data_IF_475599322521
#
_entry.id   IF_475599322521
#
_cell.length_a   1.000
_cell.length_b   1.000
_cell.length_c   1.000
_cell.angle_alpha   90.00
_cell.angle_beta   90.00
_cell.angle_gamma   90.00
#
_symmetry.space_group_name_H-M   'P 1'
#
loop_
_entity.id
_entity.type
_entity.pdbx_description
1 polymer ?
#
# COMPACT_ATOMS: atom_id res chain seq x y z
N UNK A 1 20.81 21.61 -14.57
CA UNK A 1 19.92 22.10 -14.61
C UNK A 1 19.50 22.92 -12.95
N UNK A 2 19.78 23.97 -12.37
CA UNK A 2 19.27 24.34 -11.17
C UNK A 2 18.33 23.64 -10.67
N UNK A 3 18.48 23.25 -9.63
CA UNK A 3 16.85 22.69 -8.44
C UNK A 3 16.23 23.77 -8.08
N UNK A 4 14.92 23.18 -8.35
CA UNK A 4 13.67 23.59 -8.21
C UNK A 4 13.61 24.09 -6.60
N UNK A 5 13.46 25.25 -6.16
CA UNK A 5 12.93 25.61 -4.63
C UNK A 5 11.68 25.71 -4.50
N UNK A 6 11.60 24.92 -3.45
CA UNK A 6 9.93 24.64 -2.86
C UNK A 6 9.53 25.06 -1.53
N UNK A 7 9.08 25.96 -0.76
CA UNK A 7 8.28 25.79 0.16
C UNK A 7 7.98 24.53 0.65
N UNK A 8 8.34 23.87 2.17
CA UNK A 8 7.36 22.98 2.74
C UNK A 8 5.68 22.76 2.35
N UNK A 9 5.10 24.08 2.20
CA UNK A 9 3.28 23.70 1.82
C UNK A 9 3.54 23.36 0.57
N UNK A 10 4.42 24.29 -0.14
CA UNK A 10 4.41 23.80 -1.69
C UNK A 10 4.32 21.93 -1.97
N UNK A 11 5.49 21.36 -1.13
CA UNK A 11 6.15 19.97 -1.13
C UNK A 11 4.57 18.81 -0.53
N UNK A 12 4.15 19.84 0.72
CA UNK A 12 2.98 18.99 0.81
C UNK A 12 2.03 18.90 -0.19
N UNK A 13 1.46 19.39 -0.90
CA UNK A 13 0.46 19.84 -1.63
C UNK A 13 0.82 18.83 -2.78
N UNK A 14 2.22 18.60 -3.10
CA UNK A 14 2.58 17.88 -4.26
C UNK A 14 2.08 16.64 -3.96
N UNK A 15 3.07 16.13 -2.82
CA UNK A 15 3.05 15.05 -1.87
C UNK A 15 1.50 14.36 -1.90
N UNK A 16 0.43 15.02 -1.67
CA UNK A 16 -0.66 14.67 -1.08
C UNK A 16 -1.86 14.71 -2.25
N UNK A 17 -0.97 15.22 -3.45
CA UNK A 17 -1.92 14.93 -4.85
C UNK A 17 -1.28 13.81 -5.18
N UNK A 18 -0.06 13.67 -5.16
CA UNK A 18 0.44 12.16 -5.51
C UNK A 18 0.04 10.98 -5.21
N UNK A 19 -0.10 11.46 -4.12
CA UNK A 19 -0.83 10.40 -3.11
C UNK A 19 -2.28 10.14 -3.15
N UNK A 20 -3.21 10.92 -4.17
CA UNK A 20 -4.30 10.93 -4.42
C UNK A 20 -5.45 11.09 -3.06
N UNK A 21 -4.89 11.46 -2.28
CA UNK A 21 -5.51 12.66 -1.40
C UNK A 21 -5.66 14.22 -1.57
N UNK A 22 -5.43 15.04 -2.35
CA UNK A 22 -5.64 16.37 -2.20
C UNK A 22 -7.37 16.62 -2.09
N UNK A 23 -8.13 15.60 -2.42
CA UNK A 23 -9.71 15.47 -2.49
C UNK A 23 -10.44 14.57 -2.36
N UNK A 24 -11.11 14.12 -1.47
CA UNK A 24 -12.15 12.97 -1.56
C UNK A 24 -12.72 12.91 -3.15
N UNK A 25 -12.82 11.37 -3.75
CA UNK A 25 -13.12 11.28 -4.69
C UNK A 25 -12.02 11.95 -6.08
N UNK A 26 -10.78 12.09 -5.60
CA UNK A 26 -9.92 12.21 -6.49
C UNK A 26 -9.91 11.98 -7.88
N UNK A 27 -10.01 10.49 -8.08
CA UNK A 27 -10.27 9.84 -8.96
C UNK A 27 -11.68 9.08 -9.26
N UNK A 28 -12.87 9.77 -9.32
CA UNK A 28 -14.11 9.73 -9.25
C UNK A 28 -14.55 8.73 -8.41
N UNK A 29 -15.63 7.95 -8.88
CA UNK A 29 -16.58 6.81 -8.02
C UNK A 29 -16.50 5.74 -8.18
N UNK A 30 -16.91 4.38 -8.33
CA UNK A 30 -17.38 3.00 -8.31
C UNK A 30 -16.25 2.07 -8.66
N UNK A 31 -16.13 1.09 -9.44
CA UNK A 31 -15.09 0.06 -9.78
C UNK A 31 -13.75 1.03 -10.48
N UNK A 32 -14.22 1.18 -11.37
CA UNK A 32 -13.12 1.96 -12.94
C UNK A 32 -12.27 3.43 -11.82
N UNK A 33 -13.06 3.76 -10.53
CA UNK A 33 -12.09 4.74 -9.86
C UNK A 33 -11.10 3.98 -8.82
N UNK A 34 -11.35 2.88 -8.39
CA UNK A 34 -10.24 1.40 -8.05
C UNK A 34 -9.33 1.03 -9.01
N UNK A 35 -9.58 1.00 -10.02
CA UNK A 35 -8.84 0.87 -11.00
C UNK A 35 -7.41 2.19 -11.07
N UNK A 36 -8.47 3.14 -11.43
CA UNK A 36 -7.76 4.44 -11.34
C UNK A 36 -6.56 5.09 -10.29
N UNK A 37 -6.99 4.37 -9.26
CA UNK A 37 -5.98 4.63 -7.68
C UNK A 37 -5.21 3.89 -7.75
N UNK A 38 -5.07 2.21 -8.56
CA UNK A 38 -4.14 1.07 -8.40
C UNK A 38 -3.08 1.54 -9.16
N UNK A 39 -3.59 2.14 -10.82
CA UNK A 39 -3.11 2.55 -11.56
C UNK A 39 -2.29 3.60 -11.30
N UNK A 40 -2.67 4.59 -10.86
CA UNK A 40 -1.69 5.86 -10.51
C UNK A 40 -0.60 5.44 -9.22
N UNK A 41 -1.20 4.91 -8.21
CA UNK A 41 -0.03 4.84 -7.14
C UNK A 41 0.48 3.56 -7.86
N UNK A 42 0.37 2.52 -8.69
CA UNK A 42 1.64 1.43 -9.01
C UNK A 42 1.59 0.45 -8.28
N UNK A 43 1.03 1.01 -6.89
CA UNK A 43 1.21 -0.80 -5.93
C UNK A 43 0.13 -0.45 -4.36
N UNK A 44 -0.20 -0.64 -4.24
CA UNK A 44 -1.10 -1.29 -2.98
C UNK A 44 -1.12 -1.69 -2.69
N UNK A 45 -0.39 -1.86 -1.00
CA UNK A 45 0.16 -2.63 -0.32
C UNK A 45 -1.24 -3.54 0.67
N UNK A 46 -0.67 -5.05 0.52
CA UNK A 46 -2.00 -5.74 0.52
C UNK A 46 -1.09 -6.24 2.37
N UNK A 47 -1.85 -6.00 3.30
CA UNK A 47 -1.71 -6.86 4.35
C UNK A 47 -2.90 -7.18 5.44
N UNK A 48 -2.01 -8.78 6.25
CA UNK A 48 -3.17 -9.36 6.30
C UNK A 48 -3.87 -9.08 7.98
N UNK A 49 -2.98 -8.01 8.72
CA UNK A 49 -3.39 -7.69 9.40
C UNK A 49 -4.94 -7.06 9.83
N UNK A 50 -6.56 -7.71 10.60
CA UNK A 50 -7.88 -7.68 10.54
C UNK A 50 -8.01 -7.33 11.67
N UNK A 51 -7.54 -6.29 12.23
CA UNK A 51 -8.06 -5.54 13.72
C UNK A 51 -8.92 -4.28 13.24
N UNK A 52 -9.12 -3.77 11.73
CA UNK A 52 -9.88 -2.99 11.41
C UNK A 52 -10.06 -3.53 10.09
N UNK A 53 -10.69 -3.29 8.78
CA UNK A 53 -10.38 -3.46 7.32
C UNK A 53 -8.59 -3.93 6.81
N UNK A 54 -8.58 -4.55 6.30
CA UNK A 54 -7.23 -4.43 5.62
C UNK A 54 -6.60 -3.33 5.11
N UNK A 55 -5.43 -3.36 4.95
CA UNK A 55 -4.34 -2.47 4.55
C UNK A 55 -5.28 -1.93 3.64
N UNK A 56 -5.18 -2.74 2.23
CA UNK A 56 -5.51 -2.71 0.61
C UNK A 56 -6.70 -1.62 0.85
N UNK A 57 -7.90 -2.59 1.12
CA UNK A 57 -9.33 -1.94 1.18
C UNK A 57 -9.10 -0.66 1.72
N UNK A 58 -8.84 -0.55 2.66
CA UNK A 58 -8.65 1.07 3.82
C UNK A 58 -7.92 1.69 2.83
N UNK A 59 -6.81 1.64 1.79
CA UNK A 59 -6.22 2.54 1.40
C UNK A 59 -6.75 2.82 0.12
N UNK A 60 -7.46 2.20 -0.65
CA UNK A 60 -8.59 2.34 -1.52
C UNK A 60 -9.80 3.22 -1.22
N UNK A 61 -10.81 2.67 0.44
CA UNK A 61 -11.72 3.39 0.87
C UNK A 61 -11.70 5.05 1.14
N UNK A 62 -10.27 4.96 1.78
CA UNK A 62 -9.88 6.78 2.03
C UNK A 62 -10.26 7.38 0.42
N UNK A 63 -10.21 6.80 -0.90
CA UNK A 63 -9.51 7.43 -1.83
C UNK A 63 -10.71 7.32 -2.85
N UNK A 64 -11.62 6.47 -2.52
CA UNK A 64 -13.16 6.40 -3.47
C UNK A 64 -14.20 5.80 -2.34
N UNK A 65 -14.49 6.82 -2.47
CA UNK A 65 -16.23 7.18 -1.97
C UNK A 65 -17.43 5.94 -2.24
N UNK A 66 -17.73 4.88 -1.21
CA UNK A 66 -18.83 3.76 -1.68
C UNK A 66 -17.54 2.66 -1.95
N UNK A 67 -16.71 2.65 -1.41
CA UNK A 67 -15.90 1.66 -1.87
C UNK A 67 -16.33 0.35 -1.31
N UNK A 68 -16.35 -0.80 -2.73
CA UNK A 68 -16.24 -2.17 -2.00
C UNK A 68 -15.33 -3.16 -2.58
N UNK A 69 -15.42 -4.16 -1.39
CA UNK A 69 -14.55 -4.66 -1.71
C UNK A 69 -14.57 -5.92 -2.68
N UNK A 70 -15.77 -6.05 -2.84
CA UNK A 70 -15.50 -6.90 -4.20
C UNK A 70 -15.33 -6.42 -5.56
N UNK A 71 -14.92 -4.93 -5.51
CA UNK A 71 -14.55 -4.58 -6.57
C UNK A 71 -12.90 -4.81 -7.04
N UNK A 72 -11.96 -5.32 -5.90
CA UNK A 72 -10.72 -5.47 -6.24
C UNK A 72 -10.85 -7.38 -6.92
N UNK A 73 -11.60 -8.40 -6.37
CA UNK A 73 -11.75 -9.42 -7.11
C UNK A 73 -11.84 -9.30 -8.35
N UNK A 74 -13.07 -8.55 -8.73
CA UNK A 74 -13.55 -7.95 -9.67
C UNK A 74 -12.24 -7.68 -10.60
N UNK A 75 -11.66 -6.46 -10.36
CA UNK A 75 -10.87 -6.49 -11.42
C UNK A 75 -9.35 -7.14 -11.29
N UNK A 76 -9.15 -8.22 -10.61
CA UNK A 76 -8.75 -8.92 -10.90
C UNK A 76 -9.00 -10.10 -11.96
N UNK A 77 -10.47 -10.36 -11.50
CA UNK A 77 -10.99 -11.54 -12.66
C UNK A 77 -11.28 -10.56 -14.38
N UNK A 78 -10.89 -9.76 -14.33
CA UNK A 78 -10.89 -8.79 -15.46
C UNK A 78 -9.67 -8.24 -15.98
N UNK A 79 -8.62 -9.24 -15.69
CA UNK A 79 -6.94 -8.81 -15.85
C UNK A 79 -6.98 -7.41 -16.00
N UNK A 80 -7.27 -6.46 -15.14
CA UNK A 80 -6.99 -5.19 -14.88
C UNK A 80 -5.61 -5.07 -13.95
N UNK A 81 -5.80 -5.94 -12.96
CA UNK A 81 -4.85 -5.75 -11.70
C UNK A 81 -4.10 -7.20 -11.19
N UNK A 82 -3.12 -7.27 -10.78
CA UNK A 82 -2.70 -8.73 -10.31
C UNK A 82 -2.15 -8.70 -8.92
N UNK A 83 -1.70 -9.43 -8.44
CA UNK A 83 -1.26 -9.55 -6.88
C UNK A 83 0.27 -10.23 -6.98
N UNK A 84 1.03 -9.36 -6.51
CA UNK A 84 2.41 -9.75 -6.39
C UNK A 84 3.40 -9.56 -5.38
N UNK A 85 4.48 -9.79 -5.17
CA UNK A 85 5.88 -9.53 -4.31
C UNK A 85 6.85 -8.95 -4.65
N UNK A 86 6.67 -7.29 -4.32
CA UNK A 86 7.74 -6.56 -5.24
C UNK A 86 8.91 -6.35 -4.40
N UNK A 87 8.14 -4.96 -3.18
CA UNK A 87 9.00 -4.58 -2.13
C UNK A 87 8.17 -5.42 -0.79
N UNK A 88 6.93 -5.92 -0.90
CA UNK A 88 5.84 -6.09 0.11
C UNK A 88 4.94 -6.88 -1.14
N UNK A 89 3.77 -7.93 -0.59
CA UNK A 89 2.46 -8.43 -1.10
C UNK A 89 1.86 -6.92 -1.41
N UNK A 90 1.47 -6.84 -2.72
CA UNK A 90 0.67 -5.23 -3.45
C UNK A 90 0.07 -5.85 -4.80
N UNK A 91 -1.30 -5.17 -4.95
CA UNK A 91 -2.11 -4.68 -5.77
C UNK A 91 -1.11 -4.25 -7.32
N UNK A 92 -1.00 -4.37 -8.20
CA UNK A 92 -0.45 -3.65 -9.41
C UNK A 92 -1.38 -3.72 -10.33
N UNK A 93 -1.37 -2.67 -11.59
CA UNK A 93 -1.87 -2.32 -12.52
C UNK A 93 -1.39 -3.79 -13.65
N UNK A 94 -2.16 -4.52 -14.68
CA UNK A 94 -1.52 -5.45 -15.16
C UNK A 94 -0.92 -5.31 -16.40
N UNK A 95 -0.90 -4.02 -16.98
CA UNK A 95 -0.22 -3.40 -18.03
C UNK A 95 1.60 -3.44 -17.73
N UNK A 96 1.27 -3.48 -16.17
CA UNK A 96 2.98 -3.29 -15.83
C UNK A 96 3.62 -4.60 -15.60
N UNK A 97 2.71 -5.70 -16.07
CA UNK A 97 3.16 -6.84 -15.75
C UNK A 97 4.41 -7.61 -16.01
N UNK A 98 5.15 -6.80 -17.24
CA UNK A 98 7.05 -6.80 -18.16
C UNK A 98 7.52 -6.71 -16.83
N UNK A 99 7.30 -5.34 -15.70
CA UNK A 99 8.50 -5.00 -15.19
C UNK A 99 8.58 -5.78 -13.64
N UNK A 100 7.79 -6.67 -13.84
CA UNK A 100 7.70 -7.66 -12.54
C UNK A 100 8.68 -8.75 -12.70
N UNK A 101 8.95 -9.07 -13.84
CA UNK A 101 9.85 -10.34 -14.34
C UNK A 101 10.93 -10.24 -13.97
N UNK A 102 12.08 -9.00 -13.64
CA UNK A 102 13.40 -9.03 -13.41
C UNK A 102 13.43 -9.74 -11.71
N UNK A 103 12.29 -9.31 -10.96
CA UNK A 103 11.78 -9.33 -9.77
C UNK A 103 11.62 -11.28 -9.54
N UNK A 104 11.00 -11.84 -10.23
CA UNK A 104 10.48 -13.63 -10.29
C UNK A 104 11.66 -14.02 -10.92
N UNK A 105 12.73 -13.40 -11.96
CA UNK A 105 13.90 -14.18 -11.85
C UNK A 105 15.03 -14.09 -10.76
N UNK A 106 14.82 -12.94 -10.39
CA UNK A 106 15.77 -12.63 -9.07
C UNK A 106 15.53 -14.04 -7.91
N UNK A 107 14.06 -14.25 -8.35
CA UNK A 107 13.73 -15.23 -7.05
C UNK A 107 13.87 -16.87 -7.59
N UNK A 108 13.90 -16.55 -8.86
CA UNK A 108 13.81 -18.08 -9.80
C UNK A 108 15.43 -18.15 -9.61
N UNK A 109 16.56 -17.37 -9.47
CA UNK A 109 18.01 -17.54 -9.18
C UNK A 109 18.24 -18.18 -7.88
N UNK A 110 17.73 -17.38 -6.83
CA UNK A 110 17.89 -18.07 -5.33
C UNK A 110 17.35 -19.35 -5.39
N UNK A 111 16.89 -20.04 -6.25
CA UNK A 111 16.15 -21.29 -6.14
C UNK A 111 16.82 -22.42 -7.51
N UNK A 112 18.01 -22.42 -7.73
CA UNK A 112 18.56 -23.06 -8.77
C UNK A 112 19.37 -23.90 -7.69
N UNK A 113 19.28 -24.01 -6.48
CA UNK A 113 20.13 -24.92 -5.22
C UNK A 113 19.04 -25.50 -4.54
N UNK A 114 17.74 -25.51 -5.13
CA UNK A 114 16.65 -26.24 -4.19
C UNK A 114 17.04 -27.89 -4.29
N UNK A 115 16.87 -28.66 -3.43
CA UNK A 115 16.41 -29.94 -3.29
C UNK A 115 15.96 -30.64 -4.52
N UNK A 116 16.42 -31.91 -5.10
CA UNK A 116 15.53 -32.37 -6.24
C UNK A 116 13.87 -33.27 -5.85
N UNK A 117 13.56 -33.00 -4.18
CA UNK A 117 12.55 -33.28 -4.06
C UNK A 117 11.58 -32.46 -4.32
N UNK A 118 11.74 -30.98 -3.69
CA UNK A 118 11.44 -30.05 -4.09
C UNK A 118 10.54 -29.45 -5.18
N UNK A 119 11.81 -29.71 -6.09
CA UNK A 119 11.23 -29.23 -7.86
C UNK A 119 10.96 -30.60 -7.99
N UNK A 120 10.42 -31.79 -7.84
CA UNK A 120 9.60 -32.79 -8.15
C UNK A 120 8.05 -32.47 -7.69
N UNK A 121 7.93 -31.76 -6.69
CA UNK A 121 7.07 -31.24 -5.93
C UNK A 121 6.13 -30.25 -6.61
N UNK A 122 7.05 -29.03 -6.84
CA UNK A 122 6.34 -27.90 -7.94
C UNK A 122 6.12 -28.72 -9.18
N UNK A 123 6.47 -28.97 -9.46
CA UNK A 123 6.12 -30.09 -11.49
C UNK A 123 4.78 -30.91 -10.95
N UNK A 124 4.94 -31.27 -10.03
CA UNK A 124 3.27 -32.01 -9.70
C UNK A 124 2.55 -31.00 -9.40
N UNK A 125 2.79 -29.78 -8.62
CA UNK A 125 1.73 -29.00 -8.04
C UNK A 125 1.61 -28.50 -9.67
N UNK A 126 2.16 -27.81 -10.58
CA UNK A 126 1.97 -27.18 -11.82
C UNK A 126 1.12 -28.53 -12.77
N UNK A 127 1.67 -29.49 -13.26
CA UNK A 127 0.95 -30.11 -13.76
C UNK A 127 -0.89 -30.11 -13.00
N UNK A 128 -1.12 -30.48 -11.93
CA UNK A 128 -2.08 -30.48 -10.97
C UNK A 128 -2.98 -29.28 -11.24
N UNK A 129 -2.55 -28.29 -11.34
CA UNK A 129 -3.31 -27.00 -11.57
C UNK A 129 -3.73 -26.41 -13.26
N UNK A 130 -2.83 -27.15 -13.91
CA UNK A 130 -2.62 -27.23 -15.54
C UNK A 130 -3.92 -27.98 -15.75
N UNK A 131 -4.31 -28.97 -15.13
CA UNK A 131 -5.46 -30.07 -15.60
C UNK A 131 -6.65 -29.90 -14.59
N UNK A 132 -6.71 -29.45 -13.44
CA UNK A 132 -7.99 -29.13 -12.77
C UNK A 132 -8.00 -27.54 -12.26
N UNK A 133 -7.33 -26.92 -13.06
CA UNK A 133 -7.30 -25.60 -12.75
C UNK A 133 -7.42 -24.82 -11.47
N UNK A 134 -7.63 -23.72 -10.79
CA UNK A 134 -7.18 -23.20 -9.85
C UNK A 134 -7.72 -23.79 -8.27
N UNK A 135 -6.20 -23.90 -7.91
CA UNK A 135 -6.27 -24.30 -6.74
C UNK A 135 -5.73 -23.38 -5.61
N UNK A 136 -6.00 -23.77 -4.15
CA UNK A 136 -5.57 -23.03 -2.96
C UNK A 136 -4.85 -23.98 -2.32
N UNK A 137 -4.22 -23.60 -1.37
CA UNK A 137 -3.21 -24.38 -0.52
C UNK A 137 -4.18 -25.74 0.27
N UNK A 138 -5.15 -25.38 0.46
CA UNK A 138 -6.28 -26.27 1.45
C UNK A 138 -6.60 -27.51 0.01
N UNK A 139 -6.40 -27.41 -1.34
CA UNK A 139 -6.72 -28.69 -2.07
C UNK A 139 -5.59 -29.50 -2.06
N UNK A 140 -4.36 -28.93 -1.66
CA UNK A 140 -3.35 -30.25 -1.26
C UNK A 140 -3.66 -31.09 0.23
N UNK A 141 -3.02 -32.69 -0.10
CA UNK A 141 -2.71 -33.55 0.96
C UNK A 141 -2.24 -32.79 2.20
N UNK A 142 -2.34 -32.97 3.47
CA UNK A 142 -1.41 -32.57 4.54
C UNK A 142 -0.26 -33.87 4.09
N UNK A 143 1.11 -33.17 3.58
CA UNK A 143 1.78 -33.59 3.48
C UNK A 143 3.42 -33.32 4.21
N UNK A 144 2.99 -32.36 5.09
CA UNK A 144 3.62 -32.67 6.51
C UNK A 144 3.76 -34.08 7.15
N UNK A 145 5.75 -34.03 6.93
CA UNK A 145 6.25 -35.55 7.78
C UNK A 145 6.83 -35.50 9.35
N UNK A 146 6.16 -33.77 10.23
CA UNK A 146 6.71 -33.43 11.26
C UNK A 146 5.55 -32.53 11.75
N UNK A 147 5.10 -32.79 13.00
CA UNK A 147 4.28 -31.93 13.80
C UNK A 147 4.67 -30.20 13.39
N UNK A 148 3.65 -29.67 13.42
CA UNK A 148 4.56 -28.21 13.12
C UNK A 148 5.18 -27.16 14.57
N UNK A 149 6.37 -27.15 14.35
CA UNK A 149 6.78 -26.28 15.26
C UNK A 149 6.84 -24.83 15.38
N UNK A 150 5.88 -24.48 14.37
CA UNK A 150 5.43 -23.14 15.31
C UNK A 150 4.49 -22.30 14.03
N UNK A 151 4.24 -20.91 14.35
CA UNK A 151 3.89 -19.92 12.82
C UNK A 151 4.50 -19.91 11.88
N UNK A 152 6.07 -20.39 11.26
CA UNK A 152 6.35 -19.93 10.13
C UNK A 152 6.64 -21.50 9.64
N UNK A 153 6.22 -21.98 10.21
CA UNK A 153 6.13 -24.26 9.46
C UNK A 153 5.36 -24.32 8.89
N UNK A 154 5.56 -24.03 7.40
CA UNK A 154 4.54 -24.17 6.45
C UNK A 154 4.79 -25.63 6.27
N UNK A 155 3.63 -26.17 5.78
CA UNK A 155 3.77 -27.55 4.89
C UNK A 155 4.17 -27.50 3.50
N UNK A 156 4.90 -28.49 3.11
CA UNK A 156 5.56 -28.59 1.54
C UNK A 156 4.89 -28.00 0.76
N UNK A 157 3.89 -28.53 0.23
CA UNK A 157 3.17 -28.12 -0.68
C UNK A 157 2.61 -26.30 -0.67
N UNK A 158 2.83 -26.10 0.34
CA UNK A 158 2.64 -24.35 0.61
C UNK A 158 3.50 -23.68 0.18
N UNK A 159 4.82 -24.20 0.53
CA UNK A 159 6.21 -23.67 0.28
C UNK A 159 6.29 -23.90 -1.17
N UNK A 160 5.93 -24.62 -1.94
CA UNK A 160 6.36 -25.26 -2.95
C UNK A 160 5.42 -24.08 -3.88
N UNK A 161 4.10 -24.14 -3.57
CA UNK A 161 3.05 -22.97 -4.24
C UNK A 161 3.48 -21.57 -3.92
N UNK A 162 3.78 -20.85 -2.68
CA UNK A 162 4.80 -19.56 -2.40
C UNK A 162 5.47 -19.13 -3.63
N UNK A 163 6.68 -20.36 -3.71
CA UNK A 163 7.43 -20.91 -4.31
C UNK A 163 7.47 -20.43 -5.80
N UNK A 164 6.75 -21.15 -6.47
CA UNK A 164 6.31 -21.21 -7.74
C UNK A 164 5.29 -19.81 -8.06
N UNK A 165 4.84 -19.08 -7.12
CA UNK A 165 4.29 -17.84 -7.09
C UNK A 165 5.42 -16.64 -7.36
N UNK A 166 6.61 -16.61 -6.44
CA UNK A 166 7.34 -15.88 -6.50
C UNK A 166 8.38 -15.47 -7.97
N UNK A 167 8.66 -17.18 -8.48
CA UNK A 167 9.27 -16.97 -9.81
C UNK A 167 8.52 -17.08 -10.91
N UNK A 168 7.21 -16.32 -10.46
CA UNK A 168 6.26 -16.02 -11.60
C UNK A 168 5.81 -17.61 -12.52
N UNK A 169 5.92 -18.40 -12.17
CA UNK A 169 4.77 -19.52 -12.35
C UNK A 169 3.49 -19.51 -12.28
N UNK A 170 3.03 -19.19 -11.18
CA UNK A 170 1.88 -19.01 -10.73
C UNK A 170 1.70 -17.21 -10.26
N UNK A 171 0.47 -17.05 -11.19
CA UNK A 171 -0.04 -15.85 -10.15
C UNK A 171 -1.30 -16.10 -8.98
N UNK A 172 -1.82 -15.10 -8.42
CA UNK A 172 -2.77 -15.51 -7.27
C UNK A 172 -3.78 -14.55 -7.38
N UNK A 173 -5.18 -15.04 -7.26
CA UNK A 173 -6.46 -14.57 -6.94
C UNK A 173 -6.44 -14.76 -5.35
N UNK A 174 -8.18 -14.09 -5.32
CA UNK A 174 -8.35 -14.11 -3.94
C UNK A 174 -9.46 -14.31 -3.63
N UNK A 175 -10.00 -15.51 -2.86
CA UNK A 175 -11.06 -16.04 -2.42
C UNK A 175 -11.68 -15.22 -1.26
N UNK A 176 -13.31 -14.90 -1.02
CA UNK A 176 -13.93 -13.94 -0.45
C UNK A 176 -13.02 -13.87 1.16
N UNK A 177 -13.28 -15.32 1.69
CA UNK A 177 -12.29 -15.37 3.15
C UNK A 177 -10.50 -15.07 2.74
N UNK A 178 -10.35 -14.48 2.15
CA UNK A 178 -8.71 -14.15 1.62
C UNK A 178 -8.08 -15.37 1.49
N UNK A 179 -8.25 -16.47 1.15
CA UNK A 179 -7.18 -17.45 0.70
C UNK A 179 -6.78 -17.45 -0.58
N UNK A 180 -5.68 -17.79 -0.90
CA UNK A 180 -4.78 -17.29 -2.26
C UNK A 180 -5.55 -18.63 -2.88
N UNK A 181 -6.21 -18.11 -3.83
CA UNK A 181 -6.33 -19.31 -5.09
C UNK A 181 -4.89 -19.07 -6.59
N UNK A 182 -3.82 -20.38 -6.42
CA UNK A 182 -3.42 -19.89 -7.33
C UNK A 182 -3.80 -20.83 -8.98
N UNK A 183 -3.00 -20.05 -9.77
CA UNK A 183 -3.70 -20.31 -11.26
C UNK A 183 -2.25 -19.50 -12.48
N UNK A 184 -1.76 -21.02 -13.20
CA UNK A 184 -0.86 -20.67 -13.93
C UNK A 184 -0.94 -19.42 -14.83
N UNK A 185 0.25 -18.63 -14.49
CA UNK A 185 0.75 -16.83 -14.98
C UNK A 185 -0.21 -16.96 -16.25
N UNK A 186 0.14 -18.01 -17.28
CA UNK A 186 -0.70 -17.59 -19.05
C UNK A 186 -1.42 -18.00 -18.97
N UNK A 187 -3.09 -18.45 -17.55
CA UNK A 187 -4.33 -18.47 -17.86
C UNK A 187 -4.91 -16.91 -17.00
N UNK A 188 -4.17 -16.10 -15.98
CA UNK A 188 -4.98 -14.99 -15.80
C UNK A 188 -3.91 -13.67 -16.19
N UNK A 189 -2.80 -13.49 -16.94
CA UNK A 189 -2.12 -12.57 -17.74
C UNK A 189 -2.81 -12.25 -18.90
N UNK A 190 -3.82 -11.83 -19.17
CA UNK A 190 -4.23 -11.51 -21.27
C UNK A 190 -2.94 -11.48 -21.72
N UNK A 191 -3.34 -12.17 -23.20
CA UNK A 191 -2.08 -12.22 -24.22
C UNK A 191 -1.85 -10.85 -24.74
N UNK A 192 -2.65 -9.73 -24.40
CA UNK A 192 -2.55 -8.26 -25.32
C UNK A 192 -1.30 -7.63 -24.04
N UNK A 193 -1.57 -8.33 -23.00
CA UNK A 193 -0.40 -7.53 -22.08
C UNK A 193 1.19 -7.90 -22.27
N UNK A 194 2.20 -6.76 -22.73
CA UNK A 194 3.50 -7.16 -23.11
C UNK A 194 4.48 -7.92 -21.93
N UNK A 195 4.63 -8.70 -22.40
CA UNK A 195 5.88 -9.88 -21.56
C UNK A 195 7.38 -9.75 -21.86
N UNK A 196 7.40 -9.12 -22.70
CA UNK A 196 9.00 -9.09 -22.84
C UNK A 196 10.06 -8.55 -21.51
N UNK A 197 10.68 -9.28 -21.42
CA UNK A 197 12.00 -8.72 -20.47
C UNK A 197 12.63 -7.06 -20.46
N UNK A 198 12.10 -6.68 -19.51
CA UNK A 198 13.13 -4.70 -19.65
C UNK A 198 13.72 -4.92 -19.68
N UNK A 199 15.07 -4.47 -20.59
CA UNK A 199 16.47 -4.14 -20.08
C UNK A 199 16.55 -3.46 -18.50
N UNK A 200 17.70 -3.29 -17.73
CA UNK A 200 17.85 -2.71 -16.81
C UNK A 200 17.66 -1.47 -16.62
N UNK A 201 18.01 -0.50 -17.68
CA UNK A 201 17.85 0.63 -17.88
C UNK A 201 16.09 0.80 -17.98
N UNK A 202 15.51 0.07 -18.98
CA UNK A 202 13.98 0.51 -18.58
C UNK A 202 13.27 -0.12 -17.50
N UNK A 203 14.07 -0.66 -16.78
CA UNK A 203 13.23 -1.95 -15.63
C UNK A 203 13.96 0.04 -14.69
N UNK A 204 14.82 0.60 -14.91
CA UNK A 204 15.70 1.56 -13.66
C UNK A 204 14.66 2.84 -14.07
N UNK A 205 14.59 2.78 -14.91
CA UNK A 205 13.45 4.36 -15.43
C UNK A 205 12.01 4.15 -15.05
N UNK A 206 11.27 2.86 -14.75
CA UNK A 206 10.29 2.73 -14.69
C UNK A 206 10.00 2.64 -13.04
N UNK A 207 11.04 2.00 -12.45
CA UNK A 207 10.88 2.18 -10.82
C UNK A 207 10.65 3.83 -10.17
N UNK A 208 11.89 4.49 -11.39
CA UNK A 208 11.92 6.13 -10.56
C UNK A 208 10.56 6.74 -10.93
N UNK A 209 10.00 6.90 -12.55
CA UNK A 209 8.73 7.27 -12.76
C UNK A 209 7.51 6.86 -11.96
N UNK A 210 7.47 5.54 -11.38
CA UNK A 210 6.57 5.52 -10.55
C UNK A 210 6.75 5.45 -9.21
N UNK A 211 7.46 5.49 -8.86
CA UNK A 211 7.89 5.87 -7.08
C UNK A 211 7.46 7.90 -7.45
N UNK A 212 8.38 8.22 -7.96
CA UNK A 212 7.71 9.79 -8.46
C UNK A 212 6.25 10.12 -8.98
N UNK A 213 5.70 9.45 -8.97
CA UNK A 213 4.08 9.21 -9.66
C UNK A 213 2.99 9.55 -8.26
N UNK A 214 3.43 8.23 -7.70
CA UNK A 214 3.18 7.99 -6.21
C UNK A 214 3.16 8.58 -5.11
N UNK A 215 4.77 8.84 -5.07
CA UNK A 215 5.73 10.43 -3.97
C UNK A 215 4.91 11.58 -3.97
N UNK A 216 5.08 11.71 -5.28
CA UNK A 216 5.37 13.41 -5.48
C UNK A 216 6.38 14.23 -6.05
N UNK A 217 7.22 14.35 -4.19
CA UNK A 217 8.56 14.21 -3.75
C UNK A 217 9.26 13.48 -3.31
N UNK A 218 10.31 12.61 -3.48
CA UNK A 218 11.17 11.72 -2.90
C UNK A 218 12.90 12.08 -3.08
N UNK A 219 13.16 11.12 -1.53
CA UNK A 219 14.27 10.98 -1.40
C UNK A 219 14.90 9.77 -2.46
N UNK A 220 16.15 9.88 -2.71
CA UNK A 220 16.82 8.92 -3.60
C UNK A 220 16.58 7.35 -3.08
N UNK A 221 16.52 7.59 -1.96
CA UNK A 221 16.80 5.80 -1.42
C UNK A 221 15.15 5.48 -1.42
N UNK A 222 13.85 6.25 -1.26
CA UNK A 222 12.79 6.09 -1.78
C UNK A 222 12.08 5.52 -2.49
N UNK A 223 12.81 5.93 -3.68
CA UNK A 223 12.78 6.01 -5.09
C UNK A 223 13.29 4.55 -5.21
N UNK A 224 14.17 4.15 -4.86
CA UNK A 224 15.03 3.05 -4.70
C UNK A 224 14.52 1.73 -4.06
N UNK A 225 13.78 2.04 -2.96
CA UNK A 225 13.23 1.07 -2.83
C UNK A 225 12.14 0.03 -3.15
N UNK A 226 11.19 0.46 -4.17
CA UNK A 226 10.69 -0.28 -4.85
C UNK A 226 10.99 -1.36 -6.22
N UNK A 227 12.45 -1.00 -6.19
CA UNK A 227 13.19 -1.84 -6.72
C UNK A 227 14.13 -2.76 -6.29
N UNK A 228 13.99 -2.67 -4.64
CA UNK A 228 15.55 -3.32 -4.40
C UNK A 228 15.54 -4.29 -4.38
N UNK A 229 14.58 -5.69 -4.47
CA UNK A 229 14.85 -7.25 -5.16
C UNK A 229 15.66 -7.42 -6.08
N UNK A 230 16.00 -6.39 -7.22
CA UNK A 230 16.97 -6.22 -8.34
C UNK A 230 17.69 -4.91 -8.24
N UNK A 231 19.24 -6.17 -8.72
CA UNK A 231 20.31 -4.96 -9.05
C UNK A 231 20.26 -4.29 -10.35
N UNK A 232 19.92 -2.94 -10.03
CA UNK A 232 19.74 -2.18 -11.54
C UNK A 232 20.52 -0.58 -11.37
N UNK A 233 20.68 -0.20 -12.27
CA UNK A 233 22.04 1.06 -12.29
C UNK A 233 20.85 2.46 -12.06
N UNK A 234 20.39 2.19 -10.79
CA UNK A 234 19.23 3.49 -10.60
C UNK A 234 19.66 4.72 -10.17
N UNK A 235 21.31 5.15 -9.54
CA UNK A 235 21.84 6.13 -9.38
C UNK A 235 22.69 6.69 -10.77
N UNK A 236 22.89 5.84 -12.36
CA UNK A 236 23.41 6.11 -13.27
C UNK A 236 22.21 7.01 -13.97
N UNK A 237 21.17 6.09 -13.97
CA UNK A 237 19.61 6.42 -14.37
C UNK A 237 18.88 7.63 -14.01
N UNK A 238 18.94 7.78 -12.53
CA UNK A 238 18.21 9.02 -11.87
C UNK A 238 19.10 10.31 -12.32
N UNK A 239 20.67 10.03 -12.82
CA UNK A 239 21.49 11.55 -12.34
C UNK A 239 21.18 11.48 -14.50
N UNK A 240 21.31 10.48 -15.23
CA UNK A 240 20.54 10.76 -16.57
C UNK A 240 19.24 11.73 -16.77
N UNK A 241 18.74 10.76 -15.84
CA UNK A 241 16.87 11.62 -16.22
C UNK A 241 17.31 13.36 -15.97
N UNK A 242 17.58 13.59 -14.57
CA UNK A 242 17.82 15.04 -14.17
C UNK A 242 18.95 15.90 -15.26
N UNK A 243 20.14 15.07 -15.84
CA UNK A 243 20.71 16.31 -16.48
C UNK A 243 19.82 16.17 -18.55
N UNK A 244 18.61 15.37 -18.67
CA UNK A 244 17.91 15.44 -19.82
C UNK A 244 16.65 16.16 -19.20
N UNK A 245 16.60 16.40 -18.23
CA UNK A 245 15.78 17.40 -17.64
C UNK A 245 14.02 16.87 -17.67
N UNK A 246 14.19 14.94 -17.86
CA UNK A 246 13.03 14.52 -17.52
C UNK A 246 12.60 14.13 -16.01
N UNK A 247 13.45 15.06 -15.06
CA UNK A 247 13.40 14.77 -13.85
C UNK A 247 14.32 16.32 -12.95
N UNK A 248 13.22 16.43 -12.24
CA UNK A 248 13.52 17.96 -11.11
C UNK A 248 14.19 17.74 -10.16
N UNK A 249 15.59 18.09 -9.72
CA UNK A 249 16.03 17.74 -8.36
C UNK A 249 15.44 19.55 -7.87
N UNK A 250 14.96 19.11 -6.74
CA UNK A 250 13.78 20.01 -5.83
C UNK A 250 14.67 20.02 -4.00
N UNK A 251 15.15 21.18 -3.82
CA UNK A 251 15.50 21.69 -2.56
C UNK A 251 14.45 22.64 -1.78
N UNK A 252 14.15 21.78 -0.55
CA UNK A 252 13.16 22.58 0.73
C UNK A 252 13.90 23.03 1.64
N UNK A 253 13.75 24.32 2.00
CA UNK A 253 14.22 25.24 3.85
C UNK A 253 14.75 24.07 4.76
N UNK A 254 15.47 24.01 5.39
CA UNK A 254 14.96 22.96 6.55
C UNK A 254 15.23 21.36 5.93
N UNK A 255 15.76 20.92 4.95
CA UNK A 255 15.41 19.76 4.69
C UNK A 255 17.17 19.22 3.97
N UNK A 256 17.39 18.51 4.44
CA UNK A 256 18.84 17.71 4.08
C UNK A 256 18.35 16.55 3.17
N UNK A 257 19.41 16.67 2.13
CA UNK A 257 19.44 15.79 1.10
C UNK A 257 19.03 15.79 -0.71
N UNK A 258 19.55 15.41 -1.47
CA UNK A 258 18.48 15.58 -2.57
C UNK A 258 17.30 14.92 -2.86
N UNK A 259 16.45 15.43 -2.73
CA UNK A 259 14.62 15.21 -3.29
C UNK A 259 14.56 15.23 -4.90
N UNK A 260 13.79 14.94 -5.54
CA UNK A 260 13.10 14.62 -6.44
C UNK A 260 11.93 14.42 -7.04
N UNK A 261 11.20 15.57 -8.16
CA UNK A 261 9.99 15.34 -8.50
C UNK A 261 9.65 15.19 -9.98
N UNK A 262 8.78 14.88 -10.85
CA UNK A 262 8.34 14.57 -12.01
C UNK A 262 8.18 16.46 -12.18
N UNK A 263 8.48 16.66 -13.10
CA UNK A 263 8.83 18.37 -14.14
C UNK A 263 7.39 18.63 -14.11
N UNK A 264 5.97 17.89 -14.13
CA UNK A 264 4.47 18.38 -14.15
C UNK A 264 4.21 19.31 -13.38
N UNK A 265 4.88 18.50 -12.36
CA UNK A 265 4.45 19.39 -10.85
C UNK A 265 4.95 21.18 -10.88
N UNK A 266 5.69 21.44 -11.65
CA UNK A 266 6.58 22.89 -11.45
C UNK A 266 5.27 23.61 -12.34
N UNK A 267 4.04 23.30 -12.75
CA UNK A 267 3.45 23.81 -13.49
C UNK A 267 2.18 23.84 -13.14
N UNK A 268 1.98 22.83 -12.49
CA UNK A 268 0.77 22.25 -12.01
C UNK A 268 0.44 23.20 -10.46
N UNK A 269 -1.03 24.15 -10.33
CA UNK A 269 -1.82 24.79 -9.24
C UNK A 269 -2.45 23.68 -8.48
N UNK A 270 -1.61 23.53 -7.97
CA UNK A 270 -2.36 21.64 -6.88
C UNK A 270 -2.89 22.87 -5.65
N UNK A 271 -4.09 22.69 -5.48
CA UNK A 271 -5.11 23.05 -4.68
C UNK A 271 -5.31 21.65 -3.48
N UNK A 272 -5.39 21.83 -2.17
CA UNK A 272 -5.94 20.89 -0.97
C UNK A 272 -6.99 20.76 -0.63
N UNK A 273 -8.18 19.92 -0.68
CA UNK A 273 -9.17 20.51 -0.31
C UNK A 273 -9.51 20.06 1.55
N UNK A 274 -10.19 20.97 2.20
CA UNK A 274 -10.45 20.37 3.46
C UNK A 274 -11.01 19.73 3.70
N UNK A 275 -10.74 18.23 3.26
CA UNK A 275 -11.17 16.74 3.80
C UNK A 275 -10.24 16.20 4.47
N UNK A 276 -11.27 15.56 5.16
CA UNK A 276 -10.39 14.37 6.28
C UNK A 276 -10.56 12.90 6.28
N UNK A 277 -9.44 12.71 6.73
CA UNK A 277 -9.04 10.96 5.92
C UNK A 277 -8.72 10.50 7.35
N UNK A 278 -8.78 9.26 7.33
CA UNK A 278 -8.41 8.49 8.39
C UNK A 278 -7.70 7.12 7.94
N UNK A 279 -6.01 7.18 8.16
CA UNK A 279 -5.31 6.29 7.53
C UNK A 279 -4.74 5.09 7.35
N UNK A 280 -4.02 4.03 6.59
CA UNK A 280 -3.76 2.67 7.20
C UNK A 280 -1.98 3.26 7.13
N UNK A 281 -1.60 2.17 8.54
CA UNK A 281 -0.28 2.68 8.47
C UNK A 281 0.65 1.89 7.06
N UNK A 282 0.22 1.50 6.62
CA UNK A 282 0.40 1.06 5.39
C UNK A 282 0.23 1.66 3.87
N UNK A 283 -0.66 2.63 4.15
CA UNK A 283 -0.69 3.71 2.96
C UNK A 283 0.34 4.18 2.54
N UNK A 284 0.80 4.53 1.25
CA UNK A 284 1.46 5.23 0.18
C UNK A 284 2.03 6.16 1.10
N UNK A 285 1.72 7.42 1.91
CA UNK A 285 2.07 8.22 2.39
C UNK A 285 2.68 7.99 3.83
N UNK A 286 2.03 6.92 4.40
CA UNK A 286 2.61 6.81 5.95
C UNK A 286 3.52 5.42 5.70
N UNK A 287 4.22 4.98 4.98
CA UNK A 287 4.66 3.99 4.73
C UNK A 287 6.45 4.28 5.02
N UNK A 288 6.78 5.63 4.60
CA UNK A 288 8.41 6.09 4.41
C UNK A 288 7.85 7.08 6.03
N UNK A 289 8.35 6.91 7.13
CA UNK A 289 8.09 7.41 8.31
C UNK A 289 9.00 9.25 8.51
N UNK A 290 10.38 8.69 8.04
CA UNK A 290 10.98 9.94 7.86
C UNK A 290 10.14 11.05 7.36
N UNK A 291 9.33 10.69 5.90
CA UNK A 291 8.54 11.63 5.36
C UNK A 291 7.48 12.43 5.86
N UNK A 292 7.07 11.70 7.21
CA UNK A 292 6.10 11.84 7.89
C UNK A 292 6.36 12.87 9.22
N UNK A 293 7.71 13.46 9.65
CA UNK A 293 8.27 14.00 9.94
C UNK A 293 8.86 15.21 9.21
N UNK A 294 9.58 14.81 7.76
CA UNK A 294 10.20 16.03 7.17
C UNK A 294 9.25 16.97 6.82
N UNK A 295 8.37 16.60 5.90
CA UNK A 295 7.35 17.37 5.29
C UNK A 295 5.66 17.68 6.06
N UNK A 296 5.28 16.91 7.12
CA UNK A 296 4.30 17.19 7.73
C UNK A 296 4.31 17.25 9.41
N UNK A 297 5.78 17.55 9.89
CA UNK A 297 6.07 17.89 11.21
C UNK A 297 5.24 16.37 12.13
N UNK A 298 5.09 15.29 11.71
CA UNK A 298 4.49 14.38 12.23
C UNK A 298 5.25 12.88 12.59
N UNK A 299 5.39 13.05 14.04
CA UNK A 299 6.07 11.67 13.92
C UNK A 299 5.44 10.42 14.74
N UNK A 300 5.36 9.18 13.72
CA UNK A 300 4.36 8.44 13.27
C UNK A 300 5.11 6.92 13.04
N UNK A 301 4.90 6.06 14.46
CA UNK A 301 5.12 4.81 14.28
C UNK A 301 3.77 3.72 14.65
N UNK A 302 3.65 3.15 13.42
CA UNK A 302 3.06 1.83 14.27
C UNK A 302 3.53 1.07 15.03
N UNK A 303 2.77 0.77 16.11
CA UNK A 303 2.81 0.29 17.31
C UNK A 303 2.35 -1.23 17.83
N UNK A 304 2.21 -2.17 16.23
CA UNK A 304 1.96 -3.20 16.28
C UNK A 304 2.89 -4.70 16.69
N UNK A 305 4.22 -3.87 16.56
CA UNK A 305 5.55 -4.39 16.72
C UNK A 305 5.90 -4.55 17.86
N UNK A 306 5.42 -3.03 18.56
CA UNK A 306 6.07 -3.18 19.59
C UNK A 306 5.43 -3.66 21.08
N UNK A 307 6.51 -4.33 22.01
CA UNK A 307 6.07 -4.77 23.04
C UNK A 307 4.56 -4.06 23.50
N UNK A 308 3.62 -4.44 24.21
CA UNK A 308 2.76 -3.71 24.67
C UNK A 308 2.67 -2.55 25.51
N UNK A 309 3.37 -2.57 27.03
CA UNK A 309 3.93 -2.26 27.70
C UNK A 309 5.01 -0.50 27.07
N UNK A 310 5.05 -0.89 25.98
CA UNK A 310 6.17 0.11 25.82
C UNK A 310 5.19 0.78 24.81
N UNK A 311 4.23 0.46 24.41
CA UNK A 311 3.05 1.28 22.94
C UNK A 311 2.70 2.57 23.78
N UNK A 312 2.79 3.77 23.14
CA UNK A 312 2.65 5.20 23.31
C UNK A 312 1.26 5.48 23.23
N UNK A 313 0.64 5.05 22.17
CA UNK A 313 -0.68 5.31 21.38
C UNK A 313 -1.52 4.18 21.33
N UNK A 314 -1.00 2.88 21.18
CA UNK A 314 -2.08 1.67 21.00
C UNK A 314 -1.19 0.43 20.31
N UNK A 315 -1.98 -0.36 19.68
CA UNK A 315 -1.62 -1.47 19.07
C UNK A 315 -1.70 -0.93 17.21
N UNK A 316 -2.90 -0.34 16.80
CA UNK A 316 -3.05 -0.06 15.63
C UNK A 316 -3.03 1.55 15.15
N UNK A 317 -2.48 2.36 15.77
CA UNK A 317 -2.61 3.59 15.69
C UNK A 317 -2.80 4.26 14.21
N UNK A 318 -3.97 4.69 13.85
CA UNK A 318 -4.55 5.51 12.39
C UNK A 318 -4.08 6.47 12.33
N UNK A 319 -3.53 6.94 11.50
CA UNK A 319 -3.12 9.18 11.65
C UNK A 319 -4.83 9.13 10.90
N UNK A 320 -5.11 10.68 11.17
CA UNK A 320 -6.13 11.45 11.06
C UNK A 320 -5.68 12.50 10.47
N UNK A 321 -5.82 12.69 8.99
CA UNK A 321 -5.14 13.94 8.55
C UNK A 321 -6.76 14.46 8.02
N UNK A 322 -6.56 16.03 7.54
CA UNK A 322 -7.32 17.24 7.69
C UNK A 322 -6.51 17.97 6.80
N UNK A 323 -6.99 18.19 5.71
CA UNK A 323 -6.36 19.21 4.22
C UNK A 323 -5.25 18.61 4.28
N UNK A 324 -4.19 19.51 4.78
CA UNK A 324 -2.81 19.37 5.18
C UNK A 324 -1.70 18.90 5.99
N UNK A 325 -2.95 19.00 7.54
CA UNK A 325 -2.17 18.32 8.67
C UNK A 325 -2.63 17.21 8.91
N UNK A 326 -1.91 16.55 9.85
CA UNK A 326 -2.02 15.19 10.65
C UNK A 326 -2.55 15.84 12.21
N UNK A 327 -3.65 15.70 12.10
CA UNK A 327 -4.74 16.90 13.85
C UNK A 327 -4.58 15.10 14.57
N UNK A 328 -4.44 14.01 14.50
CA UNK A 328 -4.70 13.22 15.33
C UNK A 328 -4.00 11.96 14.88
N UNK A 329 -4.23 10.97 15.97
CA UNK A 329 -4.12 9.64 15.71
C UNK A 329 -4.62 8.55 16.34
N UNK A 330 -5.94 7.49 16.22
CA UNK A 330 -6.50 6.87 16.44
C UNK A 330 -6.44 5.25 16.91
N UNK A 331 -6.03 4.37 18.05
CA UNK A 331 -5.94 2.92 18.04
C UNK A 331 -7.73 2.16 18.04
N UNK A 332 -7.75 1.97 16.78
CA UNK A 332 -9.30 1.30 17.16
C UNK A 332 -9.28 -0.11 16.76
N UNK A 333 -10.55 -0.99 17.03
CA UNK A 333 -10.88 -2.53 16.71
C UNK A 333 -12.22 -2.50 16.48
N UNK A 334 -12.46 -3.22 14.82
CA UNK A 334 -13.94 -3.66 14.19
C UNK A 334 -14.35 -4.58 14.88
N UNK A 335 -15.67 -4.60 15.63
CA UNK A 335 -16.10 -5.91 16.24
C UNK A 335 -17.64 -6.22 15.17
N UNK A 336 -17.10 -6.87 14.16
CA UNK A 336 -17.97 -7.01 13.16
C UNK A 336 -19.35 -8.05 13.39
N UNK A 337 -19.16 -8.66 14.51
CA UNK A 337 -20.62 -9.41 15.07
C UNK A 337 -21.38 -8.33 16.01
N UNK A 338 -20.84 -7.53 16.93
CA UNK A 338 -21.81 -6.05 17.87
C UNK A 338 -21.69 -5.18 16.61
N UNK A 339 -21.07 -4.86 15.27
CA UNK A 339 -21.15 -3.87 14.51
C UNK A 339 -20.57 -2.65 15.14
N UNK A 340 -19.48 -2.75 15.70
CA UNK A 340 -19.38 -1.72 16.44
C UNK A 340 -17.46 -0.93 16.28
N UNK A 341 -17.47 -0.36 16.06
CA UNK A 341 -16.21 0.33 15.91
C UNK A 341 -16.19 0.77 17.59
N UNK A 342 -14.90 0.49 17.84
CA UNK A 342 -14.21 0.77 19.31
C UNK A 342 -13.02 1.25 19.02
N UNK A 343 -12.72 2.65 19.50
CA UNK A 343 -11.70 3.43 19.72
C UNK A 343 -11.01 3.75 21.11
N UNK A 344 -9.90 2.92 21.29
CA UNK A 344 -9.36 2.57 22.50
C UNK A 344 -8.68 3.89 22.94
N UNK A 345 -8.25 4.21 22.02
CA UNK A 345 -7.77 5.49 22.33
C UNK A 345 -7.58 6.85 21.05
N UNK A 346 -7.65 7.55 21.23
CA UNK A 346 -7.96 8.91 20.28
C UNK A 346 -6.45 10.28 20.75
N UNK A 347 -5.83 10.08 20.37
CA UNK A 347 -4.81 11.20 20.23
C UNK A 347 -4.59 12.27 19.90
N UNK A 348 -4.86 13.40 20.05
CA UNK A 348 -4.85 14.58 19.22
C UNK A 348 -3.41 15.44 19.56
N UNK A 349 -2.75 15.78 18.41
CA UNK A 349 -1.58 16.27 18.03
C UNK A 349 -1.35 17.85 18.75
N UNK A 350 -0.20 18.41 19.26
CA UNK A 350 -0.41 19.94 19.46
C UNK A 350 -0.43 21.26 18.71
N UNK A 351 -1.98 20.88 18.45
CA UNK A 351 -2.28 21.92 17.35
C UNK A 351 -3.75 22.37 17.92
N UNK A 352 -3.82 23.60 17.19
CA UNK A 352 -5.34 24.08 17.53
C UNK A 352 -6.36 23.65 16.80
N UNK A 353 -7.34 23.00 17.55
CA UNK A 353 -8.42 22.30 16.39
C UNK A 353 -9.53 23.52 16.87
N UNK A 354 -10.22 23.70 15.15
CA UNK A 354 -10.97 24.31 14.93
C UNK A 354 -12.19 23.40 15.07
N UNK A 355 -13.60 24.33 14.78
CA UNK A 355 -14.70 23.63 15.00
C UNK A 355 -15.04 22.87 13.73
N UNK A 356 -14.40 23.60 12.58
CA UNK A 356 -14.57 22.87 11.18
C UNK A 356 -13.55 21.72 11.37
N UNK A 357 -12.63 21.89 11.92
CA UNK A 357 -11.68 20.35 11.79
C UNK A 357 -12.02 19.38 12.31
N UNK A 358 -13.24 19.77 13.63
CA UNK A 358 -13.63 18.67 14.66
C UNK A 358 -14.66 17.68 14.17
N UNK A 359 -15.48 19.03 13.32
CA UNK A 359 -16.65 18.43 12.48
C UNK A 359 -16.12 17.57 11.38
N UNK A 360 -14.84 17.68 10.46
CA UNK A 360 -14.51 17.06 9.70
C UNK A 360 -13.64 15.50 9.98
N UNK A 361 -13.37 15.68 11.48
CA UNK A 361 -12.68 14.24 12.47
C UNK A 361 -13.96 13.62 12.16
N UNK A 362 -15.06 13.74 12.77
CA UNK A 362 -16.38 13.07 12.94
C UNK A 362 -16.79 12.60 11.67
N UNK A 363 -17.03 13.06 10.57
CA UNK A 363 -17.69 12.83 9.31
C UNK A 363 -16.29 11.79 9.15
N UNK A 364 -15.14 11.89 8.81
CA UNK A 364 -13.97 11.13 8.45
C UNK A 364 -14.10 9.51 9.91
N UNK A 365 -14.15 9.64 10.59
CA UNK A 365 -14.26 8.42 11.59
C UNK A 365 -15.76 7.87 11.43
N UNK A 366 -16.87 8.90 11.40
CA UNK A 366 -18.24 8.02 11.30
C UNK A 366 -18.54 6.81 9.47
N UNK A 367 -17.34 7.83 8.47
CA UNK A 367 -16.97 7.53 7.35
C UNK A 367 -15.97 6.17 7.41
N UNK A 368 -15.46 6.00 8.27
CA UNK A 368 -14.66 5.07 8.45
C UNK A 368 -15.04 3.54 9.18
N UNK A 369 -16.45 4.10 10.38
CA UNK A 369 -16.96 2.86 10.76
C UNK A 369 -17.85 2.49 9.65
N UNK A 370 -18.51 3.11 9.10
CA UNK A 370 -19.71 3.02 8.21
C UNK A 370 -19.04 1.69 7.02
N UNK A 371 -17.47 1.89 6.51
CA UNK A 371 -16.90 1.06 5.64
C UNK A 371 -16.04 -0.27 6.45
N UNK A 372 -15.94 0.03 8.14
CA UNK A 372 -16.12 -1.09 8.65
C UNK A 372 -17.48 -1.88 8.89
N UNK A 373 -17.81 -1.76 8.28
CA UNK A 373 -19.49 -2.46 8.67
C UNK A 373 -19.94 -1.50 9.91
N UNK A 374 -19.68 -1.37 10.47
CA UNK A 374 -20.02 -0.45 12.17
C UNK A 374 -21.28 0.39 12.14
N UNK A 375 -21.90 0.72 13.10
CA UNK A 375 -23.19 1.01 13.23
C UNK A 375 -23.07 1.80 14.19
N UNK A 376 -22.11 1.51 15.04
CA UNK A 376 -22.22 2.01 16.51
C UNK A 376 -20.73 2.29 16.00
N UNK A 377 -19.98 3.41 17.65
CA UNK A 377 -18.90 4.20 17.25
C UNK A 377 -18.66 4.25 19.14
N UNK A 378 -18.04 3.37 19.84
CA UNK A 378 -17.51 3.66 20.84
C UNK A 378 -15.99 4.49 21.33
N UNK A 379 -16.08 5.47 21.82
CA UNK A 379 -14.82 5.97 21.98
C UNK A 379 -14.24 5.89 23.71
N UNK A 380 -13.00 5.26 24.12
CA UNK A 380 -12.56 5.05 25.37
C UNK A 380 -12.01 6.01 26.34
N UNK A 381 -11.03 6.44 25.54
CA UNK A 381 -10.09 7.56 26.07
C UNK A 381 -9.59 8.72 25.11
N UNK A 382 -9.04 9.69 25.41
CA UNK A 382 -8.22 10.62 24.57
C UNK A 382 -7.21 11.75 25.38
N UNK A 383 -6.24 12.27 25.42
CA UNK A 383 -5.22 13.33 25.30
C UNK A 383 -6.27 14.42 25.87
N UNK A 384 -7.46 14.68 25.07
CA UNK A 384 -8.26 15.87 25.47
C UNK A 384 -9.18 15.42 25.43
N UNK A 385 -9.67 16.07 26.59
CA UNK A 385 -11.10 16.16 27.31
C UNK A 385 -12.08 16.73 26.85
N UNK A 386 -12.07 18.05 26.51
CA UNK A 386 -12.62 18.89 25.77
C UNK A 386 -13.42 18.24 23.79
N UNK A 387 -12.48 17.73 23.61
CA UNK A 387 -12.40 17.06 21.98
C UNK A 387 -13.43 15.52 22.33
N UNK A 388 -12.74 15.21 23.91
CA UNK A 388 -13.29 13.49 23.49
C UNK A 388 -14.96 14.01 24.08
N UNK A 389 -15.23 14.96 24.38
CA UNK A 389 -16.29 14.97 25.10
C UNK A 389 -16.89 15.28 23.52
N UNK A 390 -16.63 16.60 23.27
CA UNK A 390 -17.37 16.93 21.46
C UNK A 390 -17.54 15.85 20.24
N UNK A 391 -16.13 14.49 20.44
CA UNK A 391 -16.48 13.48 19.61
C UNK A 391 -17.71 12.49 19.92
N UNK A 392 -17.75 12.66 21.16
CA UNK A 392 -19.21 11.28 22.12
C UNK A 392 -20.47 12.52 21.46
N UNK A 393 -20.70 14.12 21.50
CA UNK A 393 -21.55 14.68 21.62
C UNK A 393 -22.16 14.72 19.81
N UNK A 394 -21.39 13.79 19.15
CA UNK A 394 -21.68 13.84 17.26
C UNK A 394 -20.97 12.85 16.29
N UNK A 395 -20.81 11.86 17.31
CA UNK A 395 -20.89 10.66 16.84
C UNK A 395 -21.74 9.54 17.42
#
# INVERSE_FOLDING_TARGET
MDPVILTKSQARKIILHAAGLSKRAQFGKGKEAVYKVIDHLGFVQVDTNYVVERAHHHALAARVPGYKTEWLSELQAEGKIYEFWTRDSGFMPMHEFRFSIPIHESFSTKWKSLPQVEVNLMKKILDRISREGPLTAKDFENDRVTKSSGWWDWRPSKVALESLHLTGKLLTTRKKDFHKVYDLTDNIVPVSVERSNPTSEEFAHHVIFRSLQSLGIAYGNEIAWSGRLVKYPYKTELKRLVEAGEICQVEIEDLKGPLYMLPDYRKKKITIADDAFVLSPFDILNVFRRRLWDFFDFDYQVECFVPEAKRKYGYFSLPILVGETFVARMDSKSDRKEKALTIHNIHFESIEMTKSMTTKVCDAIQSFATFNGCSTIVITKSNNKAMLKSLRDNL
#
